data_IF_401316266167
#
_entry.id   IF_401316266167
#
_cell.length_a   1.000
_cell.length_b   1.000
_cell.length_c   1.000
_cell.angle_alpha   90.00
_cell.angle_beta   90.00
_cell.angle_gamma   90.00
#
_symmetry.space_group_name_H-M   'P 1'
#
loop_
_entity.id
_entity.type
_entity.pdbx_description
1 polymer ?
#
# COMPACT_ATOMS: atom_id res chain seq x y z
N UNK A 1 9.64 13.15 -7.57
CA UNK A 1 8.97 12.58 -6.98
C UNK A 1 8.61 11.28 -8.61
N UNK A 2 8.75 9.93 -8.18
CA UNK A 2 7.92 9.30 -8.88
C UNK A 2 6.87 8.69 -8.88
N UNK A 3 6.08 9.29 -10.32
CA UNK A 3 4.62 8.54 -10.67
C UNK A 3 4.48 6.90 -10.86
N UNK A 4 3.22 6.47 -10.46
CA UNK A 4 3.28 5.07 -10.51
C UNK A 4 1.93 5.25 -11.05
N UNK A 5 1.59 4.81 -12.18
CA UNK A 5 -0.04 4.58 -12.70
C UNK A 5 -0.38 3.18 -12.65
N UNK A 6 -1.72 3.31 -11.89
CA UNK A 6 -2.38 1.84 -11.58
C UNK A 6 -2.10 0.72 -12.83
N UNK A 7 -2.93 1.76 -13.82
CA UNK A 7 -3.79 0.86 -15.01
C UNK A 7 -2.35 0.72 -15.96
N UNK A 8 -1.27 1.31 -15.93
CA UNK A 8 -0.16 0.83 -16.29
C UNK A 8 0.45 -0.80 -16.45
N UNK A 9 0.11 -0.98 -14.91
CA UNK A 9 0.60 -2.30 -14.30
C UNK A 9 -0.15 -3.50 -14.39
N UNK A 10 -2.01 -3.33 -14.61
CA UNK A 10 -2.51 -3.98 -14.51
C UNK A 10 -3.83 -4.54 -15.59
N UNK A 11 -4.40 -5.78 -15.84
CA UNK A 11 -5.07 -6.41 -16.71
C UNK A 11 -6.72 -5.93 -17.10
N UNK A 12 -7.15 -4.87 -17.89
CA UNK A 12 -8.38 -4.12 -18.23
C UNK A 12 -8.65 -2.65 -17.41
N UNK A 13 -7.49 -3.03 -17.35
CA UNK A 13 -8.11 -1.37 -15.83
C UNK A 13 -8.34 -1.77 -14.79
N UNK A 14 -8.15 -2.54 -13.92
CA UNK A 14 -8.76 -3.76 -12.98
C UNK A 14 -7.95 -4.36 -12.44
N UNK A 15 -7.09 -3.78 -10.98
CA UNK A 15 -6.65 -4.41 -9.31
C UNK A 15 -7.31 -5.73 -9.03
N UNK A 16 -7.54 -6.89 -9.37
CA UNK A 16 -7.74 -7.61 -8.73
C UNK A 16 -7.11 -8.91 -7.92
N UNK A 17 -6.07 -9.13 -8.09
CA UNK A 17 -5.06 -10.04 -7.60
C UNK A 17 -3.94 -9.59 -6.81
N UNK A 18 -3.90 -10.55 -5.97
CA UNK A 18 -2.86 -10.18 -4.96
C UNK A 18 -1.28 -9.87 -5.72
N UNK A 19 -0.79 -10.92 -7.46
CA UNK A 19 -0.43 -10.98 -8.25
C UNK A 19 -0.31 -10.08 -9.01
N UNK A 20 -1.08 -9.32 -9.10
CA UNK A 20 -1.02 -7.58 -9.99
C UNK A 20 -0.47 -7.00 -9.12
N UNK A 21 -0.93 -6.44 -8.01
CA UNK A 21 -0.24 -5.82 -6.80
C UNK A 21 1.38 -5.64 -6.83
N UNK A 22 1.85 -7.15 -6.83
CA UNK A 22 3.28 -7.23 -6.42
C UNK A 22 3.90 -6.33 -7.17
N UNK A 23 4.20 -6.30 -8.50
CA UNK A 23 5.25 -4.76 -8.98
C UNK A 23 5.05 -4.01 -8.78
N UNK A 24 3.80 -3.62 -8.22
CA UNK A 24 3.55 -2.11 -7.94
C UNK A 24 3.75 -1.71 -6.73
N UNK A 25 4.08 -2.87 -5.87
CA UNK A 25 5.03 -2.55 -4.52
C UNK A 25 6.28 -2.90 -4.88
N UNK A 26 6.75 -3.55 -5.71
CA UNK A 26 8.22 -3.72 -5.78
C UNK A 26 8.88 -1.87 -6.67
N UNK A 27 7.90 -1.25 -7.32
CA UNK A 27 8.11 -0.29 -7.99
C UNK A 27 8.14 0.39 -6.60
N UNK A 28 6.91 1.06 -5.84
CA UNK A 28 7.16 1.86 -4.87
C UNK A 28 8.34 1.89 -3.87
N UNK A 29 8.43 0.00 -3.21
CA UNK A 29 9.41 0.05 -2.21
C UNK A 29 11.15 0.28 -3.13
N UNK A 30 11.28 0.18 -4.55
CA UNK A 30 12.73 0.43 -4.91
C UNK A 30 12.81 2.02 -4.66
N UNK A 31 11.49 2.80 -5.38
CA UNK A 31 11.94 4.18 -5.14
C UNK A 31 12.36 5.09 -3.98
N UNK A 32 11.34 4.53 -2.60
CA UNK A 32 11.80 5.12 -1.70
C UNK A 32 13.49 4.51 -1.03
N UNK A 33 13.72 3.18 -1.14
CA UNK A 33 15.27 3.11 -1.34
C UNK A 33 16.18 3.87 -1.91
N UNK A 34 15.23 4.57 -3.00
CA UNK A 34 16.67 5.45 -3.83
C UNK A 34 16.25 6.60 -3.32
N UNK A 35 15.50 6.96 -2.51
CA UNK A 35 15.31 8.51 -1.84
C UNK A 35 14.19 9.35 -2.06
N UNK A 36 13.68 8.47 -3.08
CA UNK A 36 12.21 9.07 -3.93
C UNK A 36 11.01 9.29 -3.67
N UNK A 37 10.07 9.77 -3.06
CA UNK A 37 9.04 9.69 -3.25
C UNK A 37 8.39 9.44 -4.33
N UNK A 38 6.72 8.89 -4.08
CA UNK A 38 5.90 8.38 -4.97
C UNK A 38 4.50 8.53 -5.08
N UNK A 39 4.13 9.25 -6.15
CA UNK A 39 3.28 9.69 -6.21
C UNK A 39 2.26 8.23 -6.94
N UNK A 40 0.91 7.94 -6.73
CA UNK A 40 0.84 6.59 -7.04
C UNK A 40 -1.20 7.22 -7.59
N UNK A 41 -0.80 7.08 -9.41
CA UNK A 41 -1.91 7.33 -9.68
C UNK A 41 -2.98 6.49 -9.72
N UNK A 42 -3.97 6.51 -9.72
CA UNK A 42 -5.30 5.61 -9.50
C UNK A 42 -6.63 6.01 -10.68
N UNK A 43 -5.91 7.06 -11.66
CA UNK A 43 -6.75 7.55 -12.93
C UNK A 43 -7.16 6.68 -13.56
N UNK A 44 -8.41 6.12 -13.98
CA UNK A 44 -8.76 5.35 -15.47
C UNK A 44 -8.92 3.66 -14.88
N UNK A 45 -8.84 3.41 -13.26
CA UNK A 45 -8.86 2.12 -12.32
C UNK A 45 -10.59 2.15 -12.36
N UNK A 46 -10.98 0.87 -13.01
CA UNK A 46 -12.48 0.66 -12.99
C UNK A 46 -12.83 0.04 -11.59
N UNK A 47 -11.65 -0.98 -10.93
CA UNK A 47 -12.29 -1.67 -9.97
C UNK A 47 -10.77 -2.02 -9.37
N UNK A 48 -11.15 -2.01 -7.76
CA UNK A 48 -9.86 -2.58 -7.26
C UNK A 48 -10.15 -3.72 -5.87
N UNK A 49 -9.22 -4.43 -5.83
CA UNK A 49 -10.03 -5.16 -4.68
C UNK A 49 -9.06 -5.64 -3.51
N UNK A 50 -9.68 -5.76 -2.59
CA UNK A 50 -8.88 -5.54 -0.74
C UNK A 50 -7.69 -6.35 -1.45
N UNK A 51 -7.72 -7.97 -2.03
CA UNK A 51 -6.38 -7.96 -1.77
C UNK A 51 -5.66 -7.80 -2.54
N UNK A 52 -5.60 -6.96 -3.68
CA UNK A 52 -4.75 -6.56 -4.52
C UNK A 52 -4.14 -4.88 -3.50
N UNK A 53 -5.12 -4.13 -3.17
CA UNK A 53 -4.72 -3.34 -1.81
C UNK A 53 -3.93 -3.61 -0.72
N UNK A 54 -3.89 -4.69 -0.10
CA UNK A 54 -3.49 -5.05 0.64
C UNK A 54 -1.88 -5.50 0.53
N UNK A 55 -1.67 -5.63 -1.05
CA UNK A 55 -0.29 -6.05 -1.63
C UNK A 55 0.50 -4.12 -1.78
N UNK A 56 -0.54 -3.55 -2.37
CA UNK A 56 0.45 -2.58 -3.10
C UNK A 56 0.23 -1.34 -2.17
N UNK A 57 -0.51 -1.48 -0.84
CA UNK A 57 -0.05 -0.32 0.07
C UNK A 57 -0.20 -1.14 1.55
N UNK A 58 -0.87 -1.68 1.54
CA UNK A 58 -1.02 -2.24 3.25
C UNK A 58 0.56 -2.84 3.78
N UNK A 59 1.07 -3.16 2.55
CA UNK A 59 2.03 -3.86 3.32
C UNK A 59 3.19 -3.11 2.79
N UNK A 60 3.20 -1.85 2.53
CA UNK A 60 3.96 -0.78 3.06
C UNK A 60 4.27 -0.64 4.70
N UNK A 61 3.12 -0.88 5.22
CA UNK A 61 3.19 -0.53 6.78
C UNK A 61 3.85 -1.61 7.70
N UNK A 62 4.58 -2.91 7.18
CA UNK A 62 5.40 -3.44 7.37
C UNK A 62 6.90 -2.78 8.05
N UNK A 63 6.86 -1.87 6.92
CA UNK A 63 8.58 -1.60 7.21
C UNK A 63 8.54 -0.10 7.06
N UNK A 64 7.13 0.95 7.28
CA UNK A 64 7.24 1.90 7.28
C UNK A 64 6.35 2.42 7.96
N UNK A 65 6.40 3.60 8.86
CA UNK A 65 5.29 3.98 9.51
C UNK A 65 4.25 4.70 8.93
N UNK A 66 2.75 5.43 9.91
CA UNK A 66 1.88 5.88 9.26
C UNK A 66 2.75 7.47 8.49
N UNK A 67 3.19 8.05 9.83
CA UNK A 67 4.07 9.53 9.40
C UNK A 67 5.30 9.60 8.15
N UNK A 68 5.65 8.72 7.97
CA UNK A 68 7.03 8.38 7.05
C UNK A 68 6.03 8.23 5.92
N UNK A 69 5.24 7.20 5.37
CA UNK A 69 4.27 7.03 4.24
C UNK A 69 3.60 8.84 4.18
N UNK A 70 3.06 9.24 4.99
CA UNK A 70 2.38 10.78 4.94
C UNK A 70 3.18 11.45 4.07
N UNK A 71 4.45 11.24 4.61
CA UNK A 71 5.59 12.35 3.56
C UNK A 71 6.23 11.78 2.75
N UNK A 72 6.17 10.48 2.16
CA UNK A 72 6.29 10.30 1.04
C UNK A 72 5.88 9.25 0.14
N UNK A 73 4.67 9.11 0.66
CA UNK A 73 3.66 8.26 -0.43
C UNK A 73 2.10 9.35 -0.87
N UNK A 74 1.73 9.56 -2.12
CA UNK A 74 0.87 10.45 -2.75
C UNK A 74 -0.29 9.56 -3.25
N UNK A 75 -0.80 9.76 -2.79
CA UNK A 75 -1.89 9.05 -3.93
C UNK A 75 -3.21 10.40 -4.53
N UNK A 76 -3.13 9.83 -6.06
CA UNK A 76 -3.85 10.85 -6.95
C UNK A 76 -4.67 10.41 -7.42
N UNK A 77 -5.97 11.08 -7.74
CA UNK A 77 -6.82 10.93 -8.54
C UNK A 77 -8.04 9.64 -8.00
N UNK A 78 -7.89 9.69 -6.33
CA UNK A 78 -9.00 8.97 -5.84
C UNK A 78 -10.20 9.07 -6.10
N UNK A 79 -11.20 7.91 -6.39
CA UNK A 79 -13.11 8.45 -6.31
C UNK A 79 -12.88 7.98 -4.49
N UNK A 80 -14.07 8.63 -4.43
CA UNK A 80 -14.73 8.41 -2.82
C UNK A 80 -14.79 6.34 -2.53
N UNK A 81 -15.33 6.06 -3.16
CA UNK A 81 -15.08 4.68 -3.13
C UNK A 81 -13.78 4.10 -2.74
N UNK A 82 -13.05 4.18 -3.80
CA UNK A 82 -11.69 3.81 -3.56
C UNK A 82 -10.73 4.67 -2.66
N UNK A 83 -11.01 5.70 -2.23
CA UNK A 83 -10.31 6.21 -1.46
C UNK A 83 -11.06 5.47 0.17
N UNK A 84 -12.26 5.57 0.44
CA UNK A 84 -13.02 4.24 1.26
C UNK A 84 -12.20 3.02 2.07
N UNK A 85 -12.19 2.62 0.70
CA UNK A 85 -11.25 1.23 0.67
C UNK A 85 -9.83 1.47 1.32
N UNK A 86 -9.19 1.93 0.36
CA UNK A 86 -8.22 2.47 0.42
C UNK A 86 -7.72 2.63 2.56
N UNK A 87 -8.23 3.33 2.96
CA UNK A 87 -8.58 3.89 4.12
C UNK A 87 -8.59 2.50 5.19
N UNK A 88 -9.94 2.10 5.02
CA UNK A 88 -10.08 0.51 5.46
C UNK A 88 -8.91 -0.44 5.36
N UNK A 89 -8.63 -0.88 4.28
CA UNK A 89 -7.01 -1.12 4.23
C UNK A 89 -5.87 -0.98 5.21
N UNK A 90 -5.65 0.69 5.00
CA UNK A 90 -4.36 1.49 6.17
C UNK A 90 -4.74 0.64 7.31
N UNK A 91 -6.20 1.06 7.89
CA UNK A 91 -6.61 0.94 9.34
C UNK A 91 -6.38 -0.48 9.27
N UNK A 92 -6.62 -1.43 8.58
CA UNK A 92 -5.92 -3.26 9.04
C UNK A 92 -4.63 -2.92 8.63
N UNK A 93 -3.93 -2.14 8.04
CA UNK A 93 -2.49 -3.12 7.74
C UNK A 93 -1.88 -2.32 9.51
N UNK A 94 -2.55 -0.78 9.93
CA UNK A 94 -1.66 -0.38 11.07
C UNK A 94 -2.13 -1.21 11.93
N UNK A 95 -3.07 -1.96 12.37
CA UNK A 95 -3.56 -2.70 13.23
C UNK A 95 -2.44 -3.97 13.42
N UNK A 96 -2.81 -4.28 12.33
CA UNK A 96 -2.14 -5.98 11.94
C UNK A 96 -0.28 -5.64 12.79
N UNK A 97 0.26 -4.65 11.67
CA UNK A 97 1.74 -4.83 11.92
C UNK A 97 2.21 -4.39 13.68
N UNK A 98 0.97 -3.22 14.09
CA UNK A 98 1.45 -2.51 15.50
C UNK A 98 1.20 -3.79 16.68
N UNK A 99 0.39 -4.77 16.39
CA UNK A 99 0.26 -6.13 17.19
C UNK A 99 1.43 -7.01 17.34
N UNK A 100 2.08 -7.35 15.69
CA UNK A 100 2.98 -7.40 15.89
C UNK A 100 4.31 -6.86 16.28
N UNK A 101 4.39 -5.35 16.43
CA UNK A 101 5.29 -4.98 16.51
C UNK A 101 5.47 -4.90 18.55
N UNK A 102 4.57 -5.09 18.87
CA UNK A 102 3.72 -4.76 20.27
C UNK A 102 4.66 -6.34 21.10
N UNK A 103 4.16 -7.53 20.01
CA UNK A 103 4.39 -8.66 20.95
C UNK A 103 6.21 -8.92 20.71
N UNK A 104 6.99 -8.43 19.94
CA UNK A 104 8.24 -8.21 19.65
C UNK A 104 8.95 -7.69 20.58
N UNK A 105 8.09 -6.24 20.74
CA UNK A 105 8.82 -5.77 22.08
C UNK A 105 8.46 -5.73 23.20
N UNK A 106 7.42 -6.40 23.51
CA UNK A 106 7.33 -6.91 25.08
C UNK A 106 8.73 -8.34 25.30
N UNK A 107 8.84 -9.15 24.08
CA UNK A 107 9.72 -9.84 23.82
C UNK A 107 9.63 -10.98 24.64
N UNK A 108 8.03 -11.17 24.71
CA UNK A 108 7.84 -12.35 26.03
C UNK A 108 7.09 -13.44 25.41
N UNK A 109 5.87 -13.10 24.54
CA UNK A 109 5.53 -13.88 24.14
C UNK A 109 5.05 -13.48 22.96
N UNK A 110 5.50 -14.57 22.10
CA UNK A 110 5.62 -14.51 20.05
C UNK A 110 4.30 -15.33 20.10
N UNK A 111 3.14 -14.65 19.96
CA UNK A 111 2.07 -15.23 19.24
C UNK A 111 2.01 -15.67 18.07
N UNK A 112 2.66 -15.62 17.39
CA UNK A 112 2.40 -15.69 15.92
C UNK A 112 3.63 -16.31 15.19
#
# INVERSE_FOLDING_TARGET
MKTIRIVDHVTFNQGVTSEEGQPIYELIVNSFKKGESVELDFANVKFMTTAFLNVVIGALYRDYTSEQLKTILHLKNLTPETASRIKKVTDNAKAYYANIVDVDKDGEEVLY
#
